data_IF_153238539781
#
_entry.id   IF_153238539781
#
_cell.length_a   1.000
_cell.length_b   1.000
_cell.length_c   1.000
_cell.angle_alpha   90.00
_cell.angle_beta   90.00
_cell.angle_gamma   90.00
#
_symmetry.space_group_name_H-M   'P 1'
#
loop_
_entity.id
_entity.type
_entity.pdbx_description
1 polymer ?
#
# COMPACT_ATOMS: atom_id res chain seq x y z
N UNK A 1 -10.30 3.38 -17.43
CA UNK A 1 -9.32 3.02 -16.48
C UNK A 1 -8.77 5.12 -15.65
N UNK A 2 -9.00 6.05 -16.53
CA UNK A 2 -8.58 7.17 -16.15
C UNK A 2 -9.99 7.57 -15.21
N UNK A 3 -11.08 6.66 -14.89
CA UNK A 3 -11.66 7.40 -14.45
C UNK A 3 -11.70 6.38 -12.57
N UNK A 4 -11.25 5.80 -12.89
CA UNK A 4 -10.82 4.60 -11.58
C UNK A 4 -9.51 5.87 -11.01
N UNK A 5 -8.47 6.10 -12.07
CA UNK A 5 -7.27 6.57 -11.40
C UNK A 5 -7.73 8.25 -10.77
N UNK A 6 -8.91 8.95 -11.35
CA UNK A 6 -9.48 10.11 -10.93
C UNK A 6 -10.64 9.95 -9.86
N UNK A 7 -10.73 8.88 -9.59
CA UNK A 7 -11.68 8.49 -7.94
C UNK A 7 -10.54 8.00 -7.03
N UNK A 8 -9.33 7.51 -7.39
CA UNK A 8 -8.46 7.33 -6.50
C UNK A 8 -7.35 9.16 -6.17
N UNK A 9 -7.52 9.99 -7.30
CA UNK A 9 -7.14 11.37 -6.58
C UNK A 9 -7.53 11.65 -5.45
N UNK A 10 -8.88 11.68 -5.71
CA UNK A 10 -9.90 12.52 -4.66
C UNK A 10 -9.98 11.64 -3.08
N UNK A 11 -9.81 10.29 -2.82
CA UNK A 11 -9.68 9.78 -1.50
C UNK A 11 -8.23 9.35 -1.16
N UNK A 12 -8.40 9.76 0.39
CA UNK A 12 -6.95 9.27 1.22
C UNK A 12 -7.70 7.78 1.87
N UNK A 13 -6.64 6.87 2.41
CA UNK A 13 -7.26 5.45 2.66
C UNK A 13 -6.03 4.99 3.07
N UNK A 14 -6.09 3.57 3.95
CA UNK A 14 -5.56 2.19 4.00
C UNK A 14 -5.67 1.27 2.66
N UNK A 15 -4.31 0.66 2.31
CA UNK A 15 -4.54 0.17 1.52
C UNK A 15 -3.52 -1.24 1.97
N UNK A 16 -3.74 -2.11 1.06
CA UNK A 16 -2.82 -3.54 1.55
C UNK A 16 -2.04 -4.02 -0.17
N UNK A 17 -1.26 -4.19 -0.20
CA UNK A 17 -0.56 -5.22 -1.03
C UNK A 17 0.05 -6.34 -0.89
N UNK A 18 -0.58 -7.50 -1.88
CA UNK A 18 -0.89 -9.02 -1.15
C UNK A 18 0.32 -9.74 -2.35
N UNK A 19 1.32 -9.89 -1.29
CA UNK A 19 1.81 -11.13 -2.52
C UNK A 19 1.43 -12.46 -2.67
N UNK A 20 0.63 -12.55 -3.91
CA UNK A 20 -0.04 -13.72 -3.77
C UNK A 20 0.50 -15.04 -3.63
N UNK A 21 1.96 -15.00 -4.19
CA UNK A 21 2.70 -16.48 -3.67
C UNK A 21 3.08 -16.97 -2.44
N UNK A 22 2.76 -15.88 -1.64
CA UNK A 22 3.52 -15.98 0.07
C UNK A 22 2.31 -15.81 0.67
N UNK A 23 1.20 -15.28 0.34
CA UNK A 23 0.13 -14.67 1.17
C UNK A 23 0.66 -13.76 1.92
N UNK A 24 2.21 -13.21 1.92
CA UNK A 24 2.65 -11.70 2.96
C UNK A 24 1.79 -10.82 2.12
N UNK A 25 1.51 -9.85 3.25
CA UNK A 25 0.72 -8.39 3.16
C UNK A 25 1.87 -7.82 3.50
N UNK A 26 1.24 -6.14 3.27
CA UNK A 26 1.45 -4.64 3.28
C UNK A 26 1.13 -3.71 3.68
N UNK A 27 0.91 -3.24 4.53
CA UNK A 27 -0.55 -2.06 4.83
C UNK A 27 0.26 -0.91 4.67
N UNK A 28 -0.21 -0.06 4.16
CA UNK A 28 0.24 1.06 3.93
C UNK A 28 -1.25 2.57 3.97
N UNK A 29 -0.87 3.49 3.41
CA UNK A 29 -1.51 4.51 4.13
C UNK A 29 -1.20 5.46 3.04
N UNK A 30 -2.17 6.80 2.08
CA UNK A 30 -2.33 7.59 1.68
C UNK A 30 -3.02 8.97 2.32
N UNK A 31 -2.10 10.01 2.67
CA UNK A 31 -2.41 10.80 3.44
C UNK A 31 -2.65 12.46 2.08
N UNK A 32 -1.13 12.10 1.45
CA UNK A 32 -0.50 13.69 0.87
C UNK A 32 -1.40 13.85 -0.43
N UNK A 33 -1.12 14.77 -0.90
CA UNK A 33 -1.55 15.08 -2.31
C UNK A 33 -1.71 14.32 -3.40
N UNK A 34 -2.74 14.34 -4.19
CA UNK A 34 -2.94 12.64 -5.22
C UNK A 34 -3.38 11.63 -4.56
N UNK A 35 -3.53 11.39 -3.14
CA UNK A 35 -4.06 10.54 -2.54
C UNK A 35 -3.88 9.19 -2.73
N UNK A 36 -4.41 8.01 -2.98
CA UNK A 36 -3.67 6.52 -2.90
C UNK A 36 -4.01 6.61 -4.62
N UNK A 37 -4.12 7.20 -5.22
CA UNK A 37 -3.86 7.38 -6.87
C UNK A 37 -2.00 7.64 -6.54
N UNK A 38 -1.56 8.56 -5.79
CA UNK A 38 -0.06 9.27 -6.15
C UNK A 38 0.68 7.85 -5.18
N UNK A 39 0.27 7.80 -4.53
CA UNK A 39 0.97 6.21 -3.17
C UNK A 39 0.97 5.16 -4.59
N UNK A 40 -0.07 4.56 -5.15
CA UNK A 40 0.16 3.86 -6.44
C UNK A 40 0.88 3.69 -7.34
N UNK A 41 1.31 4.98 -7.55
CA UNK A 41 1.97 5.68 -8.40
C UNK A 41 3.52 5.30 -8.23
N UNK A 42 4.02 5.59 -6.58
CA UNK A 42 5.31 4.88 -6.11
C UNK A 42 5.44 3.57 -6.27
N UNK A 43 4.31 2.94 -5.54
CA UNK A 43 4.97 1.71 -5.86
C UNK A 43 4.92 1.15 -7.58
N UNK A 44 4.51 1.49 -8.72
CA UNK A 44 4.25 1.16 -9.90
C UNK A 44 5.87 1.53 -10.70
N UNK A 45 6.38 2.97 -9.71
CA UNK A 45 7.52 3.27 -10.44
C UNK A 45 8.83 2.47 -9.43
N UNK A 46 8.61 2.46 -8.26
CA UNK A 46 9.78 1.97 -7.21
C UNK A 46 9.56 0.67 -7.19
N UNK A 47 8.31 -0.20 -7.44
CA UNK A 47 8.11 -1.38 -6.95
C UNK A 47 8.08 -1.77 -5.28
N UNK A 48 8.42 -0.78 -4.47
CA UNK A 48 8.60 -0.95 -3.34
C UNK A 48 8.55 0.07 -2.51
N UNK A 49 8.30 1.90 -2.99
CA UNK A 49 7.83 2.79 -2.35
C UNK A 49 8.20 2.91 -0.99
N UNK A 50 9.73 2.33 -0.92
CA UNK A 50 10.92 2.97 0.07
C UNK A 50 10.61 2.37 1.26
N UNK A 51 10.06 1.15 1.08
CA UNK A 51 9.68 0.12 3.03
C UNK A 51 11.09 -1.07 2.16
N UNK A 52 11.78 -0.97 3.45
CA UNK A 52 12.83 -1.95 3.18
C UNK A 52 12.82 -3.57 3.01
N UNK A 53 11.44 -3.89 3.36
CA UNK A 53 11.47 -5.26 3.12
C UNK A 53 10.75 -5.96 1.57
N UNK A 54 9.73 -4.98 1.26
CA UNK A 54 10.14 -5.05 0.19
C UNK A 54 11.02 -4.80 -1.25
N UNK A 55 12.05 -3.80 -0.78
CA UNK A 55 13.08 -3.23 -1.32
C UNK A 55 14.19 -4.31 -1.50
N UNK A 56 13.83 -5.37 -0.32
CA UNK A 56 15.05 -6.59 -0.20
C UNK A 56 14.07 -7.87 -1.34
N UNK A 57 12.83 -7.61 -1.54
CA UNK A 57 12.49 -8.65 -1.84
C UNK A 57 12.54 -8.06 -3.47
N UNK A 58 12.40 -6.65 -4.01
CA UNK A 58 12.56 -6.47 -5.24
C UNK A 58 14.30 -6.82 -5.55
N UNK A 59 14.81 -6.40 -4.73
CA UNK A 59 16.31 -6.88 -4.98
C UNK A 59 16.47 -8.40 -5.75
N UNK A 60 15.89 -9.22 -4.72
CA UNK A 60 16.14 -10.99 -4.35
C UNK A 60 15.67 -11.41 -6.08
N UNK A 61 13.95 -10.81 -6.22
CA UNK A 61 13.39 -11.40 -7.14
C UNK A 61 13.01 -10.47 -8.58
N UNK A 62 12.98 -9.42 -8.68
CA UNK A 62 13.24 -8.41 -9.59
C UNK A 62 11.55 -8.11 -10.07
N UNK A 63 11.66 -6.76 -10.64
CA UNK A 63 10.65 -6.51 -11.05
C UNK A 63 9.04 -7.44 -11.51
N UNK A 64 9.47 -8.70 -12.37
CA UNK A 64 8.35 -9.60 -12.91
C UNK A 64 7.69 -10.00 -11.71
N UNK A 65 8.16 -10.36 -10.71
CA UNK A 65 7.87 -11.07 -9.69
C UNK A 65 6.73 -10.25 -9.25
N UNK A 66 7.24 -8.77 -8.60
CA UNK A 66 5.98 -7.98 -8.25
C UNK A 66 5.02 -7.46 -9.50
N UNK A 67 5.29 -7.67 -10.83
CA UNK A 67 3.91 -7.44 -11.74
C UNK A 67 3.35 -8.90 -11.71
N UNK A 68 4.05 -9.83 -11.22
CA UNK A 68 2.58 -11.35 -11.79
C UNK A 68 2.47 -11.74 -10.50
N UNK A 69 2.69 -11.43 -9.12
CA UNK A 69 2.34 -11.93 -8.17
C UNK A 69 1.78 -10.26 -7.07
N UNK A 70 2.17 -9.40 -7.15
CA UNK A 70 1.29 -8.22 -5.84
C UNK A 70 0.19 -7.80 -6.92
N UNK A 71 -0.85 -7.50 -5.84
CA UNK A 71 -2.06 -7.04 -5.89
C UNK A 71 -2.27 -5.69 -4.56
N UNK A 72 -3.01 -4.95 -5.57
CA UNK A 72 -3.53 -3.80 -4.67
C UNK A 72 -4.96 -3.66 -4.07
N UNK A 73 -5.37 -3.70 -3.12
CA UNK A 73 -6.32 -4.20 -2.46
C UNK A 73 -6.37 -2.85 -1.49
N UNK A 74 -7.93 -1.84 -1.51
CA UNK A 74 -7.96 -0.49 -0.89
C UNK A 74 -9.00 -1.21 -0.01
N UNK A 75 -8.61 -1.14 1.16
CA UNK A 75 -9.03 -1.12 2.52
C UNK A 75 -10.25 -0.94 3.01
N UNK A 76 -9.72 0.59 3.65
CA UNK A 76 -10.88 1.86 3.70
C UNK A 76 -10.13 2.91 3.28
N UNK A 77 -11.21 3.41 3.02
CA UNK A 77 -10.66 5.16 2.29
C UNK A 77 -12.05 6.35 2.61
N UNK A 78 -11.35 7.61 2.15
CA UNK A 78 -12.14 8.80 2.87
C UNK A 78 -11.73 9.88 2.17
N UNK A 79 -12.11 11.15 2.64
CA UNK A 79 -12.36 12.39 1.48
C UNK A 79 -11.36 12.89 2.04
N UNK A 80 -10.59 13.19 0.76
CA UNK A 80 -8.93 14.28 0.99
C UNK A 80 -9.34 15.00 2.59
N UNK A 81 -10.41 15.62 2.87
CA UNK A 81 -10.20 16.48 4.29
C UNK A 81 -10.20 15.99 5.48
N UNK A 82 -10.44 14.16 5.19
CA UNK A 82 -10.28 13.88 6.61
C UNK A 82 -8.86 14.12 7.16
N UNK A 83 -9.12 14.07 8.68
CA UNK A 83 -7.74 14.06 9.69
C UNK A 83 -6.68 13.39 9.04
N UNK A 84 -5.33 13.25 8.74
CA UNK A 84 -4.72 12.52 8.15
C UNK A 84 -4.09 11.57 9.81
N UNK A 85 -4.11 12.49 10.81
CA UNK A 85 -3.66 11.57 11.61
C UNK A 85 -4.45 9.89 11.98
N UNK A 86 -5.99 10.47 12.27
CA UNK A 86 -6.87 9.75 11.87
C UNK A 86 -6.43 8.09 10.90
N UNK A 87 -6.18 8.56 9.77
CA UNK A 87 -5.94 7.90 8.80
C UNK A 87 -4.42 7.02 9.33
N UNK A 88 -3.83 7.31 9.70
CA UNK A 88 -2.82 6.29 10.40
C UNK A 88 -2.81 5.67 11.36
N UNK A 89 -4.03 6.49 12.03
CA UNK A 89 -4.23 5.29 13.27
C UNK A 89 -5.19 4.18 12.54
N UNK A 90 -5.73 4.22 11.42
CA UNK A 90 -6.67 3.09 11.16
C UNK A 90 -5.46 2.12 10.12
N UNK A 91 -4.31 2.76 9.75
CA UNK A 91 -3.29 1.74 9.37
C UNK A 91 -2.83 0.90 10.24
N UNK A 92 -2.48 1.59 11.33
CA UNK A 92 -1.47 1.16 12.48
C UNK A 92 -2.94 -0.19 12.84
N UNK A 93 -4.27 -0.33 13.23
CA UNK A 93 -4.91 -1.05 13.49
C UNK A 93 -5.26 -1.95 12.65
N UNK A 94 -4.69 -1.89 10.82
CA UNK A 94 -4.91 -3.03 10.05
C UNK A 94 -3.95 -3.41 10.63
N UNK A 95 -2.31 -3.11 10.93
CA UNK A 95 -1.06 -3.91 10.85
C UNK A 95 -1.34 -4.79 12.40
N UNK A 96 -1.93 -4.04 12.71
CA UNK A 96 -2.42 -5.05 14.33
C UNK A 96 -3.59 -6.00 14.27
N UNK A 97 -4.22 -6.47 13.42
CA UNK A 97 -5.20 -7.13 13.00
C UNK A 97 -4.69 -8.16 12.07
N UNK A 98 -3.94 -8.14 11.17
CA UNK A 98 -3.48 -8.90 9.87
C UNK A 98 -1.79 -9.03 10.24
N UNK A 99 -1.40 -8.36 11.35
CA UNK A 99 -0.21 -8.77 11.55
C UNK A 99 1.11 -9.14 10.97
N UNK A 100 0.94 -8.24 10.09
CA UNK A 100 1.74 -7.73 9.25
C UNK A 100 3.51 -7.05 9.65
N UNK A 101 3.30 -7.06 10.67
CA UNK A 101 5.02 -6.80 11.27
C UNK A 101 5.55 -7.84 11.43
N UNK A 102 4.77 -8.86 11.88
CA UNK A 102 5.57 -10.51 12.53
C UNK A 102 5.64 -11.08 10.95
N UNK A 103 4.12 -11.37 10.11
CA UNK A 103 4.07 -12.01 9.29
C UNK A 103 3.83 -11.17 7.71
N UNK A 104 4.34 -10.53 7.65
CA UNK A 104 4.25 -9.56 6.45
C UNK A 104 5.65 -8.82 5.87
N UNK A 105 5.19 -7.66 5.33
CA UNK A 105 6.19 -6.66 4.86
C UNK A 105 6.46 -5.69 5.65
N UNK A 106 5.60 -5.31 6.40
CA UNK A 106 5.67 -4.28 7.26
C UNK A 106 6.88 -3.94 8.30
N UNK A 107 7.62 -3.30 8.52
CA UNK A 107 9.26 -3.29 9.80
C UNK A 107 8.65 -2.10 10.96
N UNK A 108 7.63 -1.15 10.60
CA UNK A 108 7.24 -0.82 11.57
C UNK A 108 5.51 -0.60 12.16
#
# INVERSE_FOLDING_TARGET
MSSYHDALESVTGVYCLTDTRTGKLYIGSATGEGGVAARWGNYLDSKHGGNKKLRELYDREGEEYFRENFEFTLLEYFGMSYDPQKVLEREQWWKDCLDTRAHGYNDN
#
